data_IF_577908631509
#
_entry.id   IF_577908631509
#
_cell.length_a   1.000
_cell.length_b   1.000
_cell.length_c   1.000
_cell.angle_alpha   90.00
_cell.angle_beta   90.00
_cell.angle_gamma   90.00
#
_symmetry.space_group_name_H-M   'P 1'
#
loop_
_entity.id
_entity.type
_entity.pdbx_description
1 polymer ?
#
# COMPACT_ATOMS: atom_id res chain seq x y z
N UNK A 1 6.12 1.76 17.38
CA UNK A 1 5.30 3.28 17.04
C UNK A 1 4.72 3.52 18.50
N UNK A 2 3.78 4.44 18.92
CA UNK A 2 3.04 4.94 19.62
C UNK A 2 1.68 3.53 19.43
N UNK A 3 2.46 2.39 20.55
CA UNK A 3 1.46 1.33 20.80
C UNK A 3 1.31 1.62 22.11
N UNK A 4 1.55 2.20 22.97
CA UNK A 4 0.91 2.42 24.06
C UNK A 4 -0.33 2.67 24.28
N UNK A 5 -1.57 2.44 24.81
CA UNK A 5 -2.98 2.31 24.54
C UNK A 5 -3.29 4.05 25.22
N UNK A 6 -2.61 4.30 25.94
CA UNK A 6 -3.06 5.54 26.78
C UNK A 6 -2.23 6.76 25.59
N UNK A 7 -0.74 6.48 25.05
CA UNK A 7 -0.58 7.19 23.97
C UNK A 7 -1.36 7.55 22.82
N UNK A 8 -1.70 6.89 22.35
CA UNK A 8 -2.63 6.76 21.16
C UNK A 8 -3.95 6.61 21.45
N UNK A 9 -4.26 6.54 22.41
CA UNK A 9 -6.19 7.78 22.67
C UNK A 9 -5.73 8.73 22.45
N UNK A 10 -4.96 9.65 23.20
CA UNK A 10 -5.02 10.53 23.84
C UNK A 10 -4.81 11.84 22.79
N UNK A 11 -3.81 11.17 21.60
CA UNK A 11 -3.71 11.51 20.86
C UNK A 11 -3.91 11.60 19.32
N UNK A 12 -5.19 10.40 19.26
CA UNK A 12 -6.09 10.05 18.29
C UNK A 12 -5.01 9.20 17.21
N UNK A 13 -4.02 8.68 17.79
CA UNK A 13 -3.25 7.77 17.28
C UNK A 13 -3.92 6.44 16.05
N UNK A 14 -3.72 6.27 14.83
CA UNK A 14 -4.06 5.89 14.07
C UNK A 14 -3.45 5.35 12.96
N UNK A 15 -2.56 3.49 12.75
CA UNK A 15 -2.26 3.52 11.89
C UNK A 15 -2.19 3.66 10.29
N UNK A 16 -1.82 4.24 9.47
CA UNK A 16 -2.06 4.67 7.96
C UNK A 16 -2.94 3.60 7.53
N UNK A 17 -2.47 2.39 7.46
CA UNK A 17 -3.50 1.38 6.94
C UNK A 17 -5.14 1.28 7.15
N UNK A 18 -5.21 1.83 8.65
CA UNK A 18 -6.75 1.76 9.41
C UNK A 18 -7.22 2.89 8.49
N UNK A 19 -6.47 4.32 8.74
CA UNK A 19 -6.81 5.41 7.65
C UNK A 19 -7.33 5.67 6.50
N UNK A 20 -6.41 4.92 5.73
CA UNK A 20 -6.96 4.37 4.34
C UNK A 20 -8.24 3.37 4.27
N UNK A 21 -8.50 2.27 4.96
CA UNK A 21 -9.61 1.37 5.11
C UNK A 21 -10.84 2.09 5.65
N UNK A 22 -10.81 3.11 6.54
CA UNK A 22 -11.61 4.28 6.60
C UNK A 22 -12.09 5.47 6.00
N UNK A 23 -11.07 5.55 5.05
CA UNK A 23 -11.34 6.77 4.29
C UNK A 23 -12.02 5.82 3.09
N UNK A 24 -11.92 5.03 2.76
CA UNK A 24 -12.92 3.65 1.60
C UNK A 24 -13.86 3.84 2.20
N UNK A 25 -14.42 3.32 3.81
CA UNK A 25 -15.38 2.97 4.28
C UNK A 25 -16.54 4.51 4.23
N UNK A 26 -15.69 5.85 4.16
CA UNK A 26 -16.34 7.10 4.39
C UNK A 26 -16.95 7.20 2.88
N UNK A 27 -15.66 7.16 2.11
CA UNK A 27 -16.25 7.80 0.67
C UNK A 27 -17.31 6.28 -0.28
N UNK A 28 -16.81 5.21 0.03
CA UNK A 28 -18.15 3.99 -0.37
C UNK A 28 -17.17 3.68 -1.39
N UNK A 29 -15.64 3.59 -1.25
CA UNK A 29 -15.06 2.87 -1.84
C UNK A 29 -15.05 1.15 -2.08
N UNK A 30 -15.53 0.36 -2.84
CA UNK A 30 -15.07 -0.90 -2.89
C UNK A 30 -13.98 -1.49 -2.81
N UNK A 31 -13.62 -2.61 -2.38
CA UNK A 31 -12.16 -3.57 -2.82
C UNK A 31 -12.20 -3.75 -3.96
N UNK A 32 -13.48 -4.08 -5.06
CA UNK A 32 -13.15 -4.15 -6.81
C UNK A 32 -12.64 -2.80 -7.15
N UNK A 33 -12.89 -1.96 -6.77
CA UNK A 33 -12.31 -0.56 -7.16
C UNK A 33 -11.26 -0.13 -7.14
N UNK A 34 -10.72 -0.40 -5.43
CA UNK A 34 -8.86 -0.39 -5.33
C UNK A 34 -8.29 -1.12 -5.75
N UNK A 35 -8.93 -2.68 -6.17
CA UNK A 35 -8.29 -3.43 -7.06
C UNK A 35 -7.77 -3.02 -7.94
N UNK A 36 -8.99 -2.87 -8.65
CA UNK A 36 -8.80 -2.24 -9.88
C UNK A 36 -8.00 -1.10 -10.52
N UNK A 37 -7.39 0.14 -9.29
CA UNK A 37 -6.59 0.99 -9.25
C UNK A 37 -5.20 0.50 -9.14
N UNK A 38 -5.13 -0.67 -8.15
CA UNK A 38 -4.02 -0.80 -8.17
C UNK A 38 -3.44 -2.01 -9.14
N UNK A 39 -4.23 -2.59 -10.17
CA UNK A 39 -4.11 -3.26 -11.16
C UNK A 39 -4.07 -2.46 -12.23
N UNK A 40 -4.31 -1.44 -12.80
CA UNK A 40 -4.02 -0.70 -13.79
C UNK A 40 -2.46 0.61 -13.60
N UNK A 41 -2.39 0.54 -11.48
CA UNK A 41 -0.62 0.89 -11.61
C UNK A 41 0.20 -0.11 -11.80
N UNK A 42 0.07 -1.21 -11.71
CA UNK A 42 1.32 -2.46 -11.85
C UNK A 42 1.34 -2.52 -13.83
N UNK A 43 -0.06 -2.25 -14.50
CA UNK A 43 0.06 -2.46 -15.88
C UNK A 43 0.72 -0.92 -16.80
N UNK A 44 0.89 -0.02 -15.60
CA UNK A 44 1.04 1.45 -16.27
C UNK A 44 2.91 1.06 -16.51
N UNK A 45 3.57 0.63 -14.78
CA UNK A 45 4.56 0.39 -14.53
C UNK A 45 5.37 -0.29 -15.27
N UNK A 46 4.63 -1.30 -15.30
CA UNK A 46 5.32 -2.36 -16.59
C UNK A 46 5.38 -2.00 -17.99
N UNK A 47 4.81 -1.42 -18.56
CA UNK A 47 4.54 -0.57 -19.21
C UNK A 47 5.53 0.45 -19.68
N UNK A 48 5.69 0.95 -18.78
CA UNK A 48 6.85 1.91 -18.98
C UNK A 48 7.81 1.94 -18.76
N UNK A 49 8.29 0.60 -18.22
CA UNK A 49 9.63 -0.11 -18.09
C UNK A 49 9.89 -0.51 -19.35
N UNK A 50 8.60 -1.08 -20.30
CA UNK A 50 9.01 -2.04 -21.40
C UNK A 50 9.39 -0.40 -22.92
N UNK A 51 9.05 0.07 -22.35
CA UNK A 51 8.51 1.62 -23.20
C UNK A 51 10.24 2.52 -23.34
N UNK A 52 11.10 1.75 -21.74
CA UNK A 52 12.01 2.25 -21.69
C UNK A 52 12.29 4.44 -21.19
N UNK A 53 10.54 4.09 -20.22
CA UNK A 53 10.32 5.85 -19.88
C UNK A 53 10.98 6.30 -18.86
N UNK A 54 11.56 5.38 -17.94
CA UNK A 54 12.25 5.78 -16.99
C UNK A 54 13.81 5.92 -16.90
N UNK A 55 13.61 6.61 -17.95
CA UNK A 55 15.31 6.88 -18.24
C UNK A 55 16.33 7.82 -17.46
N UNK A 56 15.53 7.73 -16.02
CA UNK A 56 16.39 8.87 -15.03
C UNK A 56 16.66 7.92 -13.75
N UNK A 57 16.54 6.39 -14.02
CA UNK A 57 17.28 5.47 -13.42
C UNK A 57 18.48 5.11 -13.25
N UNK A 58 19.07 5.55 -12.09
CA UNK A 58 20.69 4.78 -11.83
C UNK A 58 21.01 3.86 -11.38
N UNK A 59 21.63 3.02 -12.13
CA UNK A 59 21.73 1.55 -11.79
C UNK A 59 22.67 1.46 -10.51
N UNK A 60 22.40 1.26 -9.33
CA UNK A 60 23.05 0.70 -7.85
C UNK A 60 24.21 -0.36 -8.41
N UNK A 61 25.16 -0.13 -7.81
CA UNK A 61 26.54 -0.93 -8.35
C UNK A 61 27.48 -1.21 -7.13
N UNK A 62 27.67 -2.09 -6.81
CA UNK A 62 28.71 -2.74 -5.95
C UNK A 62 30.28 -2.09 -6.18
N UNK A 63 31.40 -1.82 -5.13
CA UNK A 63 32.53 -1.65 -5.00
C UNK A 63 33.50 -1.45 -6.65
N UNK A 64 33.32 -3.22 -7.01
CA UNK A 64 33.44 -3.58 -8.25
C UNK A 64 33.13 -2.86 -9.70
N UNK A 65 32.05 -2.87 -8.89
CA UNK A 65 31.43 -1.31 -10.13
C UNK A 65 30.35 -2.75 -11.56
N UNK A 66 30.36 -3.53 -10.78
CA UNK A 66 29.11 -4.60 -10.78
C UNK A 66 27.83 -4.09 -11.20
N UNK A 67 27.04 -3.91 -11.61
CA UNK A 67 25.75 -3.76 -11.30
C UNK A 67 24.68 -4.57 -10.27
N UNK A 68 24.18 -4.33 -9.10
CA UNK A 68 23.40 -5.01 -8.24
C UNK A 68 22.04 -4.84 -8.98
N UNK A 69 21.32 -3.73 -9.13
CA UNK A 69 19.77 -3.17 -9.54
C UNK A 69 19.82 -2.34 -10.29
N UNK A 70 18.92 -2.53 -11.09
CA UNK A 70 19.03 -1.20 -12.56
C UNK A 70 17.44 -1.02 -12.80
N UNK A 71 16.46 -1.52 -11.95
CA UNK A 71 15.00 -1.33 -12.35
C UNK A 71 14.71 -1.25 -11.12
N UNK A 72 13.19 -0.72 -11.02
CA UNK A 72 11.80 -1.51 -9.62
C UNK A 72 12.03 -3.14 -10.02
N UNK A 73 12.33 -3.49 -8.64
CA UNK A 73 12.01 -5.20 -8.32
C UNK A 73 10.89 -5.17 -7.70
N UNK A 74 10.11 -4.34 -7.59
CA UNK A 74 8.66 -4.67 -7.55
C UNK A 74 7.51 -4.61 -8.28
N UNK A 75 7.23 -4.15 -9.30
CA UNK A 75 6.57 -4.48 -10.56
C UNK A 75 6.27 -5.69 -10.66
N UNK A 76 5.11 -6.26 -10.68
CA UNK A 76 4.66 -7.37 -10.61
C UNK A 76 3.87 -7.36 -11.91
N UNK A 77 4.34 -7.61 -13.40
CA UNK A 77 3.38 -7.67 -14.71
C UNK A 77 2.21 -8.40 -14.49
N UNK A 78 2.49 -9.28 -14.31
CA UNK A 78 1.39 -10.72 -13.98
C UNK A 78 0.27 -10.51 -13.43
N UNK A 79 0.26 -9.32 -12.46
CA UNK A 79 -1.12 -8.90 -11.50
C UNK A 79 -2.18 -9.29 -12.38
N UNK A 80 -3.13 -9.64 -11.26
CA UNK A 80 -4.45 -9.97 -12.13
C UNK A 80 -5.64 -9.49 -11.16
N UNK A 81 -6.69 -9.29 -11.61
CA UNK A 81 -7.97 -8.67 -10.68
C UNK A 81 -8.61 -9.94 -9.67
N UNK A 82 -8.44 -11.24 -10.05
CA UNK A 82 -8.70 -12.82 -9.27
C UNK A 82 -7.59 -12.91 -8.46
N UNK A 83 -6.03 -12.31 -8.60
CA UNK A 83 -5.37 -12.82 -7.76
C UNK A 83 -4.91 -11.37 -6.40
N UNK A 84 -5.27 -10.10 -6.77
CA UNK A 84 -5.74 -9.30 -5.99
C UNK A 84 -6.98 -9.34 -4.92
N UNK A 85 -8.07 -10.51 -5.57
CA UNK A 85 -9.10 -10.84 -4.72
C UNK A 85 -9.10 -11.09 -3.97
N UNK A 86 -7.90 -12.31 -3.78
CA UNK A 86 -7.84 -13.58 -3.00
C UNK A 86 -6.75 -13.29 -2.00
N UNK A 87 -6.06 -11.38 -2.12
CA UNK A 87 -5.69 -11.52 -1.00
C UNK A 87 -6.20 -11.08 0.05
N UNK A 88 -5.27 -11.58 1.86
CA UNK A 88 -5.99 -10.76 2.74
C UNK A 88 -6.20 -9.50 2.97
N UNK A 89 -7.05 -8.67 3.35
CA UNK A 89 -6.89 -6.90 4.21
C UNK A 89 -5.57 -7.17 5.23
N UNK A 90 -4.79 -6.46 4.76
CA UNK A 90 -3.43 -6.54 6.10
C UNK A 90 -4.03 -5.92 7.45
N UNK A 91 -4.78 -4.90 7.17
CA UNK A 91 -4.95 -4.11 8.17
C UNK A 91 -5.66 -4.35 9.52
N UNK A 92 -7.06 -5.64 9.03
CA UNK A 92 -8.22 -5.67 9.99
C UNK A 92 -7.88 -6.68 11.34
N UNK A 93 -7.04 -6.93 11.49
CA UNK A 93 -6.24 -7.92 12.75
C UNK A 93 -5.89 -6.58 13.40
N UNK A 94 -5.36 -5.47 13.27
CA UNK A 94 -4.45 -4.45 14.06
C UNK A 94 -5.57 -3.42 14.01
N UNK A 95 -6.41 -3.57 13.70
CA UNK A 95 -7.55 -2.59 13.59
C UNK A 95 -9.06 -3.00 15.22
N UNK A 96 -8.84 -4.37 14.65
CA UNK A 96 -9.54 -4.97 15.65
C UNK A 96 -8.61 -4.59 17.59
N UNK A 97 -7.66 -4.72 17.31
CA UNK A 97 -6.57 -4.58 18.68
C UNK A 97 -7.22 -3.38 19.78
N UNK A 98 -7.30 -2.20 19.30
CA UNK A 98 -7.49 -0.82 19.60
C UNK A 98 -8.12 0.25 18.42
N UNK A 99 -7.27 0.36 17.86
CA UNK A 99 -7.48 1.25 16.97
C UNK A 99 -8.51 1.73 15.97
N UNK A 100 -9.48 0.65 15.66
CA UNK A 100 -10.34 0.92 15.25
C UNK A 100 -11.65 1.95 16.08
N UNK A 101 -11.71 1.54 17.57
CA UNK A 101 -12.46 2.09 18.15
C UNK A 101 -11.73 3.57 18.27
N UNK A 102 -10.28 4.13 18.42
CA UNK A 102 -9.70 5.59 18.33
C UNK A 102 -10.38 6.05 16.97
N UNK A 103 -10.51 5.22 15.96
CA UNK A 103 -10.69 5.45 14.54
C UNK A 103 -12.46 6.39 14.67
N UNK A 104 -13.40 5.03 14.88
CA UNK A 104 -14.63 5.58 15.03
C UNK A 104 -15.27 6.39 16.14
N UNK A 105 -14.19 6.66 17.53
CA UNK A 105 -14.69 7.84 18.03
C UNK A 105 -14.54 8.85 17.77
N UNK A 106 -13.85 9.11 16.37
CA UNK A 106 -13.77 10.40 15.70
C UNK A 106 -14.90 10.51 14.21
N UNK A 107 -14.99 9.58 13.39
CA UNK A 107 -15.80 9.35 12.81
C UNK A 107 -16.91 7.98 13.10
N UNK A 108 -17.88 8.44 13.58
CA UNK A 108 -19.07 7.06 13.59
C UNK A 108 -19.95 6.74 12.51
#
# INVERSE_FOLDING_TARGET
MYEDPRVSSAIGFVPQGIGADLIATLEGFSREELDRYALESQRRAARATQEGRFCSIIPVRNEAGEVILAHDEHIRPNTTLEGLAALKPAFARIGETHFDAIALAKYP
#
